data_IF_160116526650
#
_entry.id   IF_160116526650
#
_cell.length_a   1.000
_cell.length_b   1.000
_cell.length_c   1.000
_cell.angle_alpha   90.00
_cell.angle_beta   90.00
_cell.angle_gamma   90.00
#
_symmetry.space_group_name_H-M   'P 1'
#
loop_
_entity.id
_entity.type
_entity.pdbx_description
1 polymer ?
#
# COMPACT_ATOMS: atom_id res chain seq x y z
N UNK A 1 -11.79 17.14 -11.34
CA UNK A 1 -10.99 15.76 -10.90
C UNK A 1 -10.65 16.19 -9.34
N UNK A 2 -10.69 15.55 -8.45
CA UNK A 2 -10.30 15.94 -6.89
C UNK A 2 -8.51 15.59 -6.90
N UNK A 3 -8.26 16.20 -6.07
CA UNK A 3 -6.68 16.21 -5.39
C UNK A 3 -6.68 15.62 -4.17
N UNK A 4 -5.66 14.55 -3.75
CA UNK A 4 -5.61 13.51 -2.61
C UNK A 4 -4.54 13.18 -2.41
N UNK A 5 -3.97 14.05 -1.14
CA UNK A 5 -2.41 13.30 -0.16
C UNK A 5 -2.57 11.97 0.05
N UNK A 6 -1.88 11.00 0.06
CA UNK A 6 -2.41 10.05 0.87
C UNK A 6 -0.91 9.27 1.11
N UNK A 7 -0.79 8.24 1.64
CA UNK A 7 0.37 7.91 2.48
C UNK A 7 0.15 5.98 2.42
N UNK A 8 1.51 5.55 2.07
CA UNK A 8 1.09 4.08 1.89
C UNK A 8 2.43 3.19 2.38
N UNK A 9 2.36 2.24 2.52
CA UNK A 9 3.78 1.36 3.01
C UNK A 9 4.04 0.24 2.06
N UNK A 10 5.77 0.23 2.02
CA UNK A 10 5.87 -0.64 1.41
C UNK A 10 6.89 -1.91 2.85
N UNK A 11 6.14 -2.76 2.95
CA UNK A 11 6.84 -4.20 4.02
C UNK A 11 7.38 -5.03 3.34
N UNK A 12 8.44 -5.21 3.71
CA UNK A 12 9.12 -6.76 2.65
C UNK A 12 9.41 -6.90 3.55
N UNK A 13 9.02 -8.57 4.13
CA UNK A 13 9.41 -9.52 5.39
C UNK A 13 9.82 -10.52 4.41
N UNK A 14 11.12 -12.00 4.76
CA UNK A 14 11.23 -13.34 3.95
C UNK A 14 10.60 -12.89 2.75
N UNK A 15 11.70 -11.98 1.89
CA UNK A 15 11.54 -11.37 0.20
C UNK A 15 10.04 -11.59 -0.01
N UNK A 16 9.37 -11.51 0.51
CA UNK A 16 7.61 -11.48 0.11
C UNK A 16 7.06 -9.79 0.60
N UNK A 17 6.08 -9.07 -0.14
CA UNK A 17 5.86 -7.79 0.24
C UNK A 17 4.65 -7.81 0.77
N UNK A 18 3.99 -7.18 1.83
CA UNK A 18 2.54 -6.86 2.18
C UNK A 18 1.95 -6.37 0.86
N UNK A 19 0.56 -7.05 0.59
CA UNK A 19 0.19 -6.76 0.34
C UNK A 19 -1.86 -6.54 0.45
N UNK A 20 -2.68 -5.79 -0.58
CA UNK A 20 -4.03 -6.28 -0.04
C UNK A 20 -4.98 -5.83 -1.67
N UNK A 21 -6.03 -6.82 -1.59
CA UNK A 21 -6.45 -6.88 -2.55
C UNK A 21 -7.82 -5.78 -2.13
N UNK A 22 -7.98 -5.17 -3.44
CA UNK A 22 -9.28 -3.94 -2.95
C UNK A 22 -10.30 -4.48 -4.23
N UNK A 23 -11.53 -4.23 -3.87
CA UNK A 23 -12.83 -4.47 -4.19
C UNK A 23 -13.20 -2.65 -4.86
N UNK A 24 -13.52 -2.09 -6.12
CA UNK A 24 -14.01 -0.71 -5.99
C UNK A 24 -15.47 -0.72 -5.85
N UNK A 25 -16.06 -0.20 -5.03
CA UNK A 25 -17.37 -0.28 -5.14
C UNK A 25 -18.48 0.27 -5.50
N UNK A 26 -18.39 0.67 -6.92
CA UNK A 26 -19.40 1.00 -7.48
C UNK A 26 -18.60 -0.19 -8.89
N UNK A 27 -17.94 -0.15 -9.44
CA UNK A 27 -17.45 -1.04 -10.63
C UNK A 27 -17.67 -2.74 -10.57
N UNK A 28 -17.52 -2.97 -9.19
CA UNK A 28 -16.78 -4.68 -8.70
C UNK A 28 -15.28 -4.80 -9.20
N UNK A 29 -14.66 -4.32 -9.95
CA UNK A 29 -13.51 -4.34 -10.18
C UNK A 29 -12.63 -4.72 -8.95
N UNK A 30 -11.67 -5.72 -9.14
CA UNK A 30 -10.60 -6.18 -7.79
C UNK A 30 -9.56 -6.12 -8.39
N UNK A 31 -8.48 -5.60 -7.44
CA UNK A 31 -7.01 -5.23 -8.23
C UNK A 31 -5.96 -5.70 -6.46
N UNK A 32 -4.51 -5.83 -6.79
CA UNK A 32 -4.06 -5.90 -5.61
C UNK A 32 -3.47 -4.54 -5.65
N UNK A 33 -3.29 -3.82 -4.81
CA UNK A 33 -2.48 -2.91 -4.17
C UNK A 33 -1.19 -2.98 -2.45
N UNK A 34 -0.94 -1.93 -2.43
CA UNK A 34 -0.44 -1.75 -0.93
C UNK A 34 -1.16 -1.21 -0.22
N UNK A 35 -0.86 -1.43 1.36
CA UNK A 35 -1.42 -0.51 2.23
C UNK A 35 -1.43 0.59 2.28
N UNK A 36 -2.34 1.29 2.36
CA UNK A 36 -2.32 2.96 2.59
C UNK A 36 -3.72 4.12 2.24
N UNK A 37 -3.36 4.51 2.62
CA UNK A 37 -4.83 5.42 2.65
C UNK A 37 -4.51 7.28 2.67
N UNK A 38 -5.36 7.97 3.09
CA UNK A 38 -6.01 9.12 3.38
C UNK A 38 -4.88 10.07 4.71
N UNK A 39 -4.15 11.15 4.90
CA UNK A 39 -3.12 11.91 6.02
C UNK A 39 -5.20 12.37 6.73
N UNK A 40 -4.30 12.05 7.74
CA UNK A 40 -5.97 12.94 8.98
C UNK A 40 -5.16 14.24 9.26
N UNK A 41 -5.77 14.99 9.77
CA UNK A 41 -5.63 16.80 9.75
C UNK A 41 -4.44 16.49 11.28
N UNK A 42 -4.54 15.33 11.86
CA UNK A 42 -3.42 15.76 13.20
C UNK A 42 -2.21 14.44 13.10
N UNK A 43 -2.44 13.75 12.00
CA UNK A 43 -1.11 12.92 11.92
C UNK A 43 0.10 13.59 10.73
N UNK A 44 1.11 12.60 10.92
CA UNK A 44 2.46 12.70 9.67
C UNK A 44 2.02 11.62 8.16
N UNK A 45 2.51 11.71 7.66
CA UNK A 45 2.58 11.05 6.81
C UNK A 45 2.76 9.80 6.87
N UNK A 46 3.74 9.64 7.51
CA UNK A 46 4.72 8.50 7.77
C UNK A 46 3.33 7.30 9.05
N UNK A 47 2.79 8.16 10.40
CA UNK A 47 1.95 8.04 11.08
C UNK A 47 0.46 7.39 10.30
N UNK A 48 0.32 8.15 9.23
CA UNK A 48 -1.06 7.63 8.60
C UNK A 48 -0.20 6.42 8.03
N UNK A 49 0.66 5.79 7.07
CA UNK A 49 0.66 4.66 6.79
C UNK A 49 0.49 3.35 7.51
N UNK A 50 1.72 3.77 8.67
CA UNK A 50 1.31 2.80 9.71
C UNK A 50 -0.06 3.00 10.43
N UNK A 51 -0.91 3.64 10.57
CA UNK A 51 -2.22 3.33 10.83
C UNK A 51 -2.91 2.84 9.88
N UNK A 52 -2.74 3.00 8.72
CA UNK A 52 -3.76 2.29 7.51
C UNK A 52 -3.52 1.03 7.22
N UNK A 53 -1.90 0.89 7.37
CA UNK A 53 -1.36 -0.43 7.43
C UNK A 53 -2.15 -1.62 8.20
N UNK A 54 -2.20 -1.38 9.52
CA UNK A 54 -2.51 -1.88 10.51
C UNK A 54 -3.83 -1.91 10.50
N UNK A 55 -4.92 -1.05 10.02
CA UNK A 55 -6.42 -0.95 10.00
C UNK A 55 -6.51 -2.02 8.97
N UNK A 56 -5.79 -2.14 7.94
CA UNK A 56 -6.01 -2.99 6.26
C UNK A 56 -5.42 -4.20 6.24
N UNK A 57 -4.38 -4.39 6.94
CA UNK A 57 -3.70 -5.91 6.97
C UNK A 57 -3.49 -6.60 9.00
N UNK A 58 -3.75 -5.63 9.52
CA UNK A 58 -3.58 -6.29 10.73
C UNK A 58 -2.70 -5.91 11.75
N UNK A 59 -1.50 -6.08 10.97
CA UNK A 59 0.22 -5.54 11.09
C UNK A 59 0.44 -4.52 11.52
N UNK A 60 1.69 -4.55 12.64
CA UNK A 60 1.90 -3.53 13.06
C UNK A 60 4.18 -3.52 12.51
N UNK A 61 3.75 -2.35 11.71
CA UNK A 61 5.18 -2.11 11.25
C UNK A 61 5.33 -0.67 12.04
N UNK A 62 6.84 -0.66 11.84
CA UNK A 62 7.66 0.54 11.93
C UNK A 62 8.57 0.99 11.11
N UNK A 63 9.09 1.81 10.70
CA UNK A 63 9.67 2.96 9.60
C UNK A 63 11.18 2.50 9.48
N UNK A 64 11.83 2.11 8.15
CA UNK A 64 13.08 1.89 7.76
C UNK A 64 13.51 3.38 7.36
N UNK A 65 14.28 3.46 6.89
CA UNK A 65 14.84 4.69 6.50
C UNK A 65 14.81 5.29 5.01
N UNK A 66 14.20 4.46 4.09
CA UNK A 66 13.83 5.21 3.02
C UNK A 66 12.61 5.74 2.57
N UNK A 67 12.09 6.76 1.89
CA UNK A 67 10.37 7.01 1.16
C UNK A 67 10.72 7.52 -0.13
N UNK A 68 9.91 7.74 -0.62
CA UNK A 68 9.18 7.45 -2.19
C UNK A 68 8.06 8.16 -2.50
N UNK A 69 8.20 9.67 -3.14
CA UNK A 69 6.76 10.10 -3.32
C UNK A 69 6.72 10.38 -4.87
N UNK A 70 5.19 9.68 -5.23
CA UNK A 70 5.19 9.88 -6.69
C UNK A 70 3.26 10.40 -7.01
N UNK A 71 3.61 10.81 -7.98
CA UNK A 71 2.03 11.59 -8.21
C UNK A 71 1.42 10.29 -9.67
N UNK A 72 -0.17 10.12 -9.36
CA UNK A 72 -0.90 9.54 -10.48
C UNK A 72 -1.90 9.67 -10.31
N UNK A 73 -3.01 8.96 -11.42
CA UNK A 73 -4.32 9.57 -11.30
C UNK A 73 -4.66 7.82 -11.02
N UNK A 74 -6.27 8.01 -10.19
CA UNK A 74 -6.32 6.67 -9.86
C UNK A 74 -7.97 6.46 -9.79
N UNK A 75 -8.64 5.89 -10.30
CA UNK A 75 -10.24 5.52 -10.90
C UNK A 75 -10.26 4.85 -9.93
N UNK A 76 -11.75 5.02 -9.27
CA UNK A 76 -12.02 4.67 -7.77
C UNK A 76 -13.62 5.48 -7.74
N UNK A 77 -14.27 4.77 -7.57
CA UNK A 77 -16.01 4.23 -6.92
C UNK A 77 -16.56 5.58 -7.64
N UNK A 78 -16.08 5.93 -9.36
CA UNK A 78 -16.53 6.44 -9.91
C UNK A 78 -16.30 7.65 -10.39
N UNK A 79 -15.04 8.24 -9.80
CA UNK A 79 -14.44 9.08 -9.63
C UNK A 79 -13.31 9.27 -10.27
N UNK A 80 -12.46 9.91 -10.77
CA UNK A 80 -10.98 10.39 -10.56
C UNK A 80 -10.56 10.86 -9.86
N UNK A 81 -9.20 10.41 -9.46
CA UNK A 81 -8.31 11.02 -8.51
C UNK A 81 -7.04 11.61 -8.75
N UNK A 82 -6.65 12.65 -8.39
CA UNK A 82 -5.09 13.12 -8.58
C UNK A 82 -4.69 12.87 -7.66
N UNK A 83 -3.61 11.74 -7.28
CA UNK A 83 -2.70 11.31 -6.09
C UNK A 83 -1.70 11.67 -6.19
N UNK A 84 -1.03 12.12 -4.69
CA UNK A 84 0.17 12.37 -4.68
C UNK A 84 0.15 11.14 -3.01
N UNK A 85 1.54 10.71 -3.27
CA UNK A 85 1.28 9.45 -2.28
C UNK A 85 2.53 9.49 -1.39
N UNK A 86 3.31 9.76 -0.53
CA UNK A 86 4.05 9.30 0.08
C UNK A 86 4.21 7.70 0.57
N UNK A 87 5.31 7.21 -0.05
CA UNK A 87 5.50 6.15 0.47
C UNK A 87 6.66 5.69 1.80
N UNK A 88 6.88 4.99 2.68
CA UNK A 88 7.69 4.87 3.52
C UNK A 88 7.72 3.14 3.07
N UNK A 89 8.97 2.88 3.81
CA UNK A 89 9.60 1.71 3.33
C UNK A 89 9.53 1.21 5.28
N UNK A 90 8.94 -0.05 5.47
CA UNK A 90 8.79 -0.86 6.80
C UNK A 90 9.18 -1.80 6.72
N UNK A 91 9.66 -2.39 8.16
CA UNK A 91 9.40 -3.64 8.66
C UNK A 91 8.40 -4.27 9.79
N UNK A 92 8.35 -5.21 10.13
CA UNK A 92 7.16 -5.89 10.70
C UNK A 92 7.67 -5.56 12.39
N UNK A 93 6.85 -4.82 12.71
CA UNK A 93 7.00 -4.89 14.18
C UNK A 93 6.77 -6.06 15.21
N UNK A 94 6.18 -7.17 14.98
CA UNK A 94 5.87 -8.29 15.61
C UNK A 94 5.29 -8.99 14.46
N UNK A 95 5.39 -10.66 14.22
CA UNK A 95 5.14 -11.57 13.25
C UNK A 95 3.62 -11.43 13.25
N UNK A 96 2.80 -10.94 14.75
CA UNK A 96 1.37 -10.92 15.27
C UNK A 96 0.91 -10.08 13.99
N UNK A 97 -0.43 -10.65 13.47
CA UNK A 97 -1.36 -10.29 12.66
C UNK A 97 -2.59 -9.95 13.69
N UNK A 98 -3.22 -8.97 14.01
CA UNK A 98 -4.19 -8.45 14.50
C UNK A 98 -5.67 -8.65 13.82
N UNK A 99 -6.61 -8.85 14.10
CA UNK A 99 -7.68 -8.53 13.86
C UNK A 99 -8.02 -7.56 12.84
N UNK A 100 -8.60 -7.61 11.31
CA UNK A 100 -9.18 -7.02 10.75
C UNK A 100 -10.17 -6.45 10.77
N UNK A 101 -10.77 -4.90 11.49
CA UNK A 101 -11.92 -4.40 11.47
C UNK A 101 -12.26 -3.46 10.63
N UNK A 102 -13.47 -3.94 9.66
CA UNK A 102 -13.94 -3.27 9.09
C UNK A 102 -13.60 -2.52 7.80
N UNK A 103 -12.80 -2.82 6.58
CA UNK A 103 -12.45 -2.02 6.17
C UNK A 103 -13.37 -3.01 4.70
N UNK A 104 -14.30 -2.85 4.42
CA UNK A 104 -15.27 -3.02 3.47
C UNK A 104 -15.06 -3.17 1.56
N UNK A 105 -13.99 -2.75 1.39
CA UNK A 105 -13.46 -2.52 0.31
C UNK A 105 -12.00 -3.32 -0.26
N UNK A 106 -11.82 -3.99 1.44
CA UNK A 106 -10.33 -4.53 1.41
C UNK A 106 -10.88 -5.78 1.49
N UNK A 107 -10.42 -7.06 0.45
CA UNK A 107 -11.27 -8.24 0.55
C UNK A 107 -10.25 -9.45 0.48
N UNK A 108 -9.08 -9.12 0.82
CA UNK A 108 -7.90 -9.91 1.27
C UNK A 108 -6.48 -8.99 1.39
N UNK A 109 -5.53 -9.85 2.23
CA UNK A 109 -4.32 -9.56 2.52
C UNK A 109 -3.76 -10.73 2.91
N UNK A 110 -2.22 -10.71 1.59
CA UNK A 110 -1.25 -11.59 1.48
C UNK A 110 0.07 -11.34 1.25
N UNK A 111 0.61 -11.83 1.41
CA UNK A 111 2.48 -12.08 1.27
C UNK A 111 2.32 -12.13 0.12
N UNK A 112 3.02 -11.20 -0.80
CA UNK A 112 3.53 -11.57 -2.24
C UNK A 112 4.91 -11.72 -2.42
N UNK A 113 5.41 -13.17 -3.03
CA UNK A 113 6.58 -13.12 -3.71
C UNK A 113 7.37 -11.93 -3.77
N UNK A 114 8.36 -12.09 -4.00
CA UNK A 114 8.85 -10.52 -4.27
C UNK A 114 9.38 -10.77 -6.14
N UNK A 115 9.67 -12.07 -6.65
CA UNK A 115 9.92 -11.80 -7.94
C UNK A 115 8.45 -12.31 -8.70
N UNK A 116 7.25 -12.47 -8.13
CA UNK A 116 5.94 -12.26 -8.66
C UNK A 116 5.42 -11.04 -8.59
N UNK A 117 5.94 -9.80 -7.91
CA UNK A 117 5.33 -8.28 -7.59
C UNK A 117 4.74 -8.18 -8.95
N UNK A 118 5.48 -8.26 -10.22
CA UNK A 118 4.95 -7.83 -11.43
C UNK A 118 3.57 -8.42 -11.98
N UNK A 119 3.37 -9.95 -11.63
CA UNK A 119 2.27 -10.44 -12.44
C UNK A 119 0.94 -9.95 -11.18
N UNK A 120 1.47 -9.21 -10.24
CA UNK A 120 0.01 -8.59 -9.37
C UNK A 120 0.15 -7.34 -9.39
N UNK A 121 0.82 -6.23 -9.77
CA UNK A 121 0.66 -5.12 -9.99
C UNK A 121 0.71 -4.59 -11.50
N UNK A 122 0.71 -5.71 -12.17
CA UNK A 122 1.36 -4.89 -13.70
C UNK A 122 0.09 -3.97 -14.12
N UNK A 123 -0.87 -3.66 -14.07
CA UNK A 123 -2.06 -3.05 -14.38
C UNK A 123 -2.06 -1.32 -13.56
N UNK A 124 -1.02 -1.53 -13.08
CA UNK A 124 -0.54 -0.49 -12.21
C UNK A 124 0.74 0.30 -12.10
N UNK A 125 1.27 1.20 -13.25
CA UNK A 125 2.12 1.53 -13.25
C UNK A 125 3.02 2.25 -12.13
N UNK A 126 2.21 3.54 -11.84
CA UNK A 126 2.60 4.04 -10.42
C UNK A 126 3.40 3.36 -9.41
N UNK A 127 2.56 1.93 -8.91
CA UNK A 127 3.14 0.87 -7.89
C UNK A 127 4.47 0.13 -8.18
N UNK A 128 4.99 0.05 -9.38
CA UNK A 128 5.41 -0.86 -10.05
C UNK A 128 6.99 0.08 -10.21
N UNK A 129 6.60 1.51 -10.25
CA UNK A 129 7.56 2.37 -9.99
C UNK A 129 7.89 2.74 -8.26
N UNK A 130 7.04 2.69 -7.82
CA UNK A 130 7.05 2.34 -5.90
C UNK A 130 8.05 1.12 -5.50
N UNK A 131 7.58 0.34 -6.47
CA UNK A 131 8.26 -1.47 -5.83
C UNK A 131 9.71 -1.61 -6.83
N UNK A 132 10.03 -0.92 -7.90
CA UNK A 132 11.55 -0.57 -8.40
C UNK A 132 12.29 -0.30 -7.81
N UNK A 133 11.64 1.10 -6.66
CA UNK A 133 12.51 1.77 -6.25
C UNK A 133 12.57 1.68 -4.49
N UNK A 134 11.84 0.89 -3.92
CA UNK A 134 12.23 0.01 -2.77
C UNK A 134 12.66 -1.79 -3.36
N UNK A 135 13.46 -1.85 -4.23
CA UNK A 135 13.57 -3.39 -4.92
C UNK A 135 15.03 -3.66 -4.04
N UNK A 136 15.12 -4.63 -2.76
CA UNK A 136 16.34 -4.96 -2.32
C UNK A 136 17.53 -5.21 -3.82
N UNK A 137 18.50 -4.57 -3.54
CA UNK A 137 19.52 -4.63 -4.01
C UNK A 137 20.25 -5.74 -4.63
N UNK A 138 20.12 -6.53 -3.79
CA UNK A 138 20.55 -8.15 -3.74
C UNK A 138 19.46 -9.28 -4.50
N UNK A 139 18.74 -9.00 -5.20
CA UNK A 139 17.87 -9.49 -6.07
C UNK A 139 17.81 -10.08 -7.38
N UNK A 140 18.86 -9.70 -7.71
CA UNK A 140 20.00 -10.21 -9.25
C UNK A 140 20.33 -11.71 -8.82
#
# INVERSE_FOLDING_TARGET
MINRTRAGMVCIDDEKILSIKQRDPKSGDEFWSLPGGGIEATETALEAAIRETREETGYSVVAKSRSFTNDYEFFWNGQTYNCRTHWFEGALASPKQAEVISETDIIACQWIAWPSFRNYFNHNTALLEVLDFFAPQKMD
#
